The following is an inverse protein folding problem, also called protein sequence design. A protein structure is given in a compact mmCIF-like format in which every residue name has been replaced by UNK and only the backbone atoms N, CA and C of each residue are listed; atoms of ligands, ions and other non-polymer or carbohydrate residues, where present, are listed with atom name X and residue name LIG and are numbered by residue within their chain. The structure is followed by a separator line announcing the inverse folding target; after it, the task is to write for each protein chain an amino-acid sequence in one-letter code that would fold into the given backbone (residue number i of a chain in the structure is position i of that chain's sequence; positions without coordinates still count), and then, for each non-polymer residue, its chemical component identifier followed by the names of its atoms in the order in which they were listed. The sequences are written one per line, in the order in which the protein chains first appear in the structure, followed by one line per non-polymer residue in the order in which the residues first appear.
data_IF_693497545935
#
_entry.id   IF_693497545935
#
_cell.length_a   1.000
_cell.length_b   1.000
_cell.length_c   1.000
_cell.angle_alpha   90.00
_cell.angle_beta   90.00
_cell.angle_gamma   90.00
#
_symmetry.space_group_name_H-M   'P 1'
#
loop_
_entity.id
_entity.type
_entity.pdbx_description
1 polymer ?
#
# COMPACT_ATOMS: atom_id res chain seq x y z
N UNK A 1 7.06 9.30 -10.68
CA UNK A 1 6.23 8.55 -9.30
C UNK A 1 6.62 6.63 -9.58
N UNK A 2 6.78 6.63 -8.15
CA UNK A 2 6.82 4.82 -8.11
C UNK A 2 5.57 4.06 -8.51
N UNK A 3 5.23 2.59 -8.83
CA UNK A 3 4.05 2.40 -8.88
C UNK A 3 4.51 1.36 -7.56
N UNK A 4 3.05 0.78 -6.72
CA UNK A 4 2.66 -0.27 -6.26
C UNK A 4 4.16 -1.10 -6.02
N UNK A 5 4.02 -2.03 -7.54
CA UNK A 5 5.33 -3.01 -7.55
C UNK A 5 6.05 -2.55 -6.87
N UNK A 6 6.66 -1.26 -7.84
CA UNK A 6 7.92 -0.75 -7.59
C UNK A 6 8.17 -0.62 -5.95
N UNK A 7 7.87 -0.12 -5.57
CA UNK A 7 7.59 0.07 -4.27
C UNK A 7 7.33 -1.08 -3.16
N UNK A 8 6.70 -1.93 -3.21
CA UNK A 8 7.04 -3.49 -3.02
C UNK A 8 8.17 -4.47 -2.98
N UNK A 9 8.77 -4.29 -4.39
CA UNK A 9 10.04 -4.83 -4.41
C UNK A 9 11.24 -3.96 -3.68
N UNK A 10 10.88 -2.81 -3.60
CA UNK A 10 12.41 -2.44 -3.13
C UNK A 10 12.25 -2.72 -1.73
N UNK A 11 11.17 -2.50 -0.95
CA UNK A 11 10.97 -3.26 0.83
C UNK A 11 11.22 -4.28 0.98
N UNK A 12 11.03 -5.21 0.09
CA UNK A 12 11.14 -6.59 0.21
C UNK A 12 12.84 -6.44 -0.03
N UNK A 13 13.82 -5.95 -1.09
CA UNK A 13 14.95 -5.86 -1.19
C UNK A 13 15.75 -5.54 0.01
N UNK A 14 14.96 -4.49 0.34
CA UNK A 14 15.36 -3.44 1.76
C UNK A 14 15.12 -4.69 2.76
N UNK A 15 13.97 -5.56 3.25
CA UNK A 15 14.11 -6.26 3.85
C UNK A 15 15.21 -7.32 4.06
N UNK A 16 15.65 -7.93 3.03
CA UNK A 16 16.46 -8.88 2.62
C UNK A 16 16.05 -10.33 2.25
N UNK A 17 14.71 -9.93 1.83
CA UNK A 17 13.71 -11.23 1.45
C UNK A 17 13.70 -11.69 0.30
N UNK A 18 13.87 -12.67 -0.87
CA UNK A 18 13.45 -13.20 -1.83
C UNK A 18 11.65 -13.13 -1.94
N UNK A 19 11.78 -13.13 -3.24
CA UNK A 19 9.86 -13.23 -3.32
C UNK A 19 9.21 -14.77 -2.88
N UNK A 20 10.44 -15.79 -2.89
CA UNK A 20 9.72 -17.18 -2.82
C UNK A 20 9.62 -16.82 -0.96
N UNK A 21 10.66 -16.26 -0.20
CA UNK A 21 10.30 -15.81 1.14
C UNK A 21 9.75 -15.27 1.41
N UNK A 22 9.22 -14.14 1.07
CA UNK A 22 7.93 -13.10 1.20
C UNK A 22 6.71 -13.95 1.50
N UNK A 23 6.65 -14.51 0.09
CA UNK A 23 5.31 -15.32 -0.33
C UNK A 23 5.23 -16.13 0.36
N UNK A 24 6.04 -17.00 1.08
CA UNK A 24 5.82 -18.44 2.09
C UNK A 24 5.25 -17.75 3.19
N UNK A 25 5.50 -16.21 3.68
CA UNK A 25 5.10 -15.51 5.24
C UNK A 25 3.68 -14.88 5.14
N UNK A 26 3.13 -14.57 4.15
CA UNK A 26 1.83 -14.35 3.17
C UNK A 26 0.61 -15.12 3.57
N UNK A 27 -0.29 -15.45 4.15
CA UNK A 27 -1.11 -15.88 4.50
C UNK A 27 -2.52 -15.31 3.83
N UNK A 28 -3.22 -16.25 2.66
CA UNK A 28 -4.59 -16.06 2.12
C UNK A 28 -5.68 -16.41 3.35
N UNK A 29 -6.50 -15.83 2.69
CA UNK A 29 -7.58 -16.10 3.35
C UNK A 29 -8.07 -17.69 3.92
N UNK A 30 -7.70 -18.41 3.07
CA UNK A 30 -7.81 -19.61 3.52
C UNK A 30 -7.08 -20.72 4.79
N UNK A 31 -5.81 -19.39 5.01
CA UNK A 31 -4.45 -19.76 5.84
C UNK A 31 -3.42 -20.75 4.79
N UNK A 32 -3.92 -20.16 3.66
CA UNK A 32 -2.28 -21.07 2.68
C UNK A 32 -1.74 -20.17 2.50
N UNK A 33 -0.09 -20.61 2.21
CA UNK A 33 0.47 -19.34 1.58
C UNK A 33 0.46 -18.65 0.09
N UNK A 34 0.87 -17.70 0.03
CA UNK A 34 0.66 -16.68 -1.47
C UNK A 34 1.92 -17.53 -2.11
N UNK A 35 1.47 -17.84 -3.03
CA UNK A 35 2.47 -18.58 -4.24
C UNK A 35 3.27 -17.71 -4.35
N UNK A 36 4.51 -18.25 -5.05
CA UNK A 36 5.53 -16.84 -5.80
C UNK A 36 5.05 -15.96 -6.88
N UNK A 37 4.84 -16.62 -8.04
CA UNK A 37 4.20 -16.61 -8.77
C UNK A 37 3.00 -14.90 -8.99
N UNK A 38 2.32 -15.26 -7.84
CA UNK A 38 1.49 -13.98 -7.58
C UNK A 38 2.37 -13.08 -7.02
N UNK A 39 2.87 -12.90 -5.91
CA UNK A 39 3.63 -12.42 -5.35
C UNK A 39 4.79 -11.22 -6.55
N UNK A 40 5.45 -12.27 -7.74
CA UNK A 40 5.86 -11.85 -8.84
C UNK A 40 4.80 -11.16 -9.66
N UNK A 41 4.36 -11.19 -10.17
CA UNK A 41 3.28 -10.71 -10.66
C UNK A 41 2.35 -9.32 -10.24
N UNK A 42 2.32 -8.88 -8.74
CA UNK A 42 2.33 -7.95 -8.05
C UNK A 42 3.36 -6.69 -8.34
N UNK A 43 4.06 -7.53 -8.27
CA UNK A 43 5.86 -6.69 -8.60
C UNK A 43 6.18 -5.92 -9.84
N UNK A 44 5.63 -6.68 -10.68
CA UNK A 44 5.56 -6.31 -11.87
C UNK A 44 4.27 -5.52 -12.65
N UNK A 45 3.26 -5.19 -11.57
CA UNK A 45 2.40 -4.48 -11.83
C UNK A 45 1.65 -5.09 -13.03
N UNK A 46 1.58 -7.00 -12.72
CA UNK A 46 0.32 -7.34 -13.55
C UNK A 46 -0.66 -7.38 -13.31
N UNK A 47 -0.61 -7.27 -11.77
CA UNK A 47 -1.74 -7.97 -11.11
C UNK A 47 -2.25 -5.96 -10.67
N UNK A 48 -3.41 -6.35 -9.79
CA UNK A 48 -3.71 -5.03 -8.88
C UNK A 48 -3.06 -5.46 -7.60
N UNK A 49 -2.56 -3.93 -6.81
CA UNK A 49 -2.38 -4.35 -5.22
C UNK A 49 -3.41 -5.52 -4.43
N UNK A 50 -2.50 -6.24 -3.75
CA UNK A 50 -3.49 -7.51 -3.48
C UNK A 50 -4.56 -6.27 -1.80
N UNK A 51 -5.39 -7.66 -1.76
CA UNK A 51 -5.92 -7.42 -1.05
C UNK A 51 -5.64 -6.71 0.43
N UNK A 52 -6.98 -5.85 0.97
CA UNK A 52 -6.67 -5.01 2.54
C UNK A 52 -5.54 -6.09 3.39
N UNK A 53 -5.86 -7.28 4.16
CA UNK A 53 -5.52 -8.17 4.81
C UNK A 53 -3.83 -8.75 4.10
N UNK A 54 -3.86 -8.72 2.61
CA UNK A 54 -2.29 -9.14 2.02
C UNK A 54 -1.49 -8.11 2.55
N UNK A 55 -2.29 -6.43 2.36
CA UNK A 55 -1.07 -5.54 2.29
C UNK A 55 -0.64 -5.29 3.99
N UNK A 56 -1.71 -5.36 4.72
CA UNK A 56 -1.28 -5.47 6.60
C UNK A 56 0.30 -6.26 6.48
N UNK A 57 -0.28 -7.61 6.10
CA UNK A 57 0.58 -8.48 6.32
C UNK A 57 2.04 -7.94 5.72
N UNK A 58 2.03 -7.82 4.78
CA UNK A 58 3.15 -7.03 3.46
C UNK A 58 3.75 -6.02 4.77
N UNK A 59 3.39 -5.54 5.10
CA UNK A 59 3.80 -4.12 5.94
C UNK A 59 4.63 -4.73 7.27
N UNK A 60 3.97 -5.52 7.96
CA UNK A 60 4.35 -6.23 8.93
C UNK A 60 6.00 -6.89 8.19
N UNK A 61 5.96 -7.65 7.51
CA UNK A 61 6.82 -8.41 6.85
C UNK A 61 8.02 -7.76 6.73
N UNK A 62 7.76 -7.31 5.90
CA UNK A 62 8.97 -5.86 5.30
C UNK A 62 9.46 -4.82 6.26
N UNK A 63 8.54 -4.52 7.14
CA UNK A 63 8.97 -3.33 7.97
C UNK A 63 8.45 -2.05 7.67
N UNK A 64 7.45 -1.81 6.97
CA UNK A 64 7.07 -0.52 6.74
C UNK A 64 5.88 -0.04 6.76
N UNK A 65 5.39 1.35 6.46
CA UNK A 65 3.96 1.31 6.69
C UNK A 65 3.13 1.28 6.13
N UNK A 66 2.13 0.07 6.49
CA UNK A 66 1.17 0.16 5.78
C UNK A 66 0.61 0.95 5.39
N UNK A 67 0.53 2.14 5.36
CA UNK A 67 0.14 3.68 4.85
C UNK A 67 0.60 3.93 3.50
N UNK A 68 1.80 3.81 3.62
CA UNK A 68 2.71 4.16 2.12
C UNK A 68 2.18 3.18 0.83
N UNK A 69 2.20 1.60 1.24
CA UNK A 69 1.40 1.01 0.80
C UNK A 69 -0.09 1.22 0.13
N UNK A 70 -0.84 1.33 1.27
CA UNK A 70 -2.10 2.04 0.75
C UNK A 70 -2.00 3.14 0.01
N UNK A 71 -1.28 4.29 -0.17
CA UNK A 71 -1.22 4.99 -0.73
C UNK A 71 -0.57 4.30 -2.24
N UNK A 72 0.12 4.16 -2.09
CA UNK A 72 0.68 3.68 -3.67
C UNK A 72 -0.21 2.61 -4.01
N UNK A 73 -0.92 1.98 -3.30
CA UNK A 73 -2.25 1.04 -3.94
C UNK A 73 -3.17 2.08 -4.37
N UNK A 74 -3.15 3.04 -4.37
CA UNK A 74 -4.11 4.05 -4.93
C UNK A 74 -5.38 3.83 -3.56
N UNK A 75 -5.56 3.65 -2.68
CA UNK A 75 -6.60 2.96 -1.37
C UNK A 75 -6.59 3.69 -0.15
N UNK A 76 -7.47 3.84 0.28
CA UNK A 76 -7.44 4.26 1.62
C UNK A 76 -7.04 3.31 2.96
N UNK A 77 -6.05 3.32 3.88
CA UNK A 77 -6.18 2.71 4.70
C UNK A 77 -7.10 2.02 5.47
N UNK A 78 -7.36 0.70 5.61
CA UNK A 78 -8.91 0.18 6.09
C UNK A 78 -9.49 0.61 7.19
N UNK A 79 -8.80 1.59 8.76
CA UNK A 79 -9.08 2.13 9.29
C UNK A 79 -9.70 3.23 9.04
N UNK A 80 -9.22 3.81 7.94
CA UNK A 80 -9.81 5.15 7.75
C UNK A 80 -10.93 5.11 6.76
N UNK A 81 -11.38 3.96 5.74
CA UNK A 81 -12.41 3.86 5.14
C UNK A 81 -13.84 4.11 5.70
N UNK A 82 -13.93 3.89 7.45
CA UNK A 82 -14.94 4.04 7.98
C UNK A 82 -15.55 5.43 8.41
N UNK A 83 -14.51 6.43 8.14
CA UNK A 83 -14.77 7.78 8.57
C UNK A 83 -15.61 8.40 7.18
N UNK A 84 -16.90 9.05 8.11
CA UNK A 84 -17.89 9.23 7.33
C UNK A 84 -17.99 10.89 7.59
N UNK A 85 -17.39 11.65 8.01
CA UNK A 85 -18.07 13.25 8.36
C UNK A 85 -16.99 13.77 7.38
N UNK A 86 -17.95 14.27 6.28
CA UNK A 86 -17.81 15.45 5.03
C UNK A 86 -16.52 16.67 5.86
N UNK A 87 -16.79 17.19 6.42
CA UNK A 87 -16.25 18.71 7.17
C UNK A 87 -14.85 17.33 7.67
N UNK A 88 -14.65 17.03 7.96
CA UNK A 88 -13.36 15.96 8.82
C UNK A 88 -12.25 15.42 7.73
N UNK A 89 -13.09 15.23 6.82
CA UNK A 89 -12.44 14.47 5.69
C UNK A 89 -11.44 15.48 5.03
N UNK A 90 -12.66 16.61 4.67
CA UNK A 90 -11.95 17.62 3.80
C UNK A 90 -10.59 18.44 4.37
N UNK A 91 -10.90 18.56 5.78
CA UNK A 91 -9.72 19.51 6.49
C UNK A 91 -8.56 18.31 6.43
N UNK A 92 -8.72 16.91 6.49
CA UNK A 92 -7.99 15.86 6.33
C UNK A 92 -6.83 15.66 5.33
N UNK A 93 -7.76 16.37 4.20
CA UNK A 93 -7.21 15.99 2.98
C UNK A 93 -6.35 17.55 3.04
N UNK A 94 -6.86 18.65 3.19
CA UNK A 94 -6.12 19.90 3.48
C UNK A 94 -4.83 19.64 3.85
N UNK A 95 -4.75 18.70 5.17
CA UNK A 95 -3.48 18.64 5.82
C UNK A 95 -2.97 17.70 5.14
N UNK A 96 -2.98 17.22 4.74
CA UNK A 96 -2.69 15.92 3.66
C UNK A 96 -2.12 16.42 2.82
N UNK A 97 -2.79 17.71 1.92
CA UNK A 97 -1.50 18.05 1.09
C UNK A 97 -0.64 19.29 1.30
N UNK A 98 -1.00 19.64 2.71
CA UNK A 98 -0.08 20.68 3.22
C UNK A 98 1.29 20.05 3.60
N UNK A 99 1.20 18.96 4.21
CA UNK A 99 2.02 17.72 4.54
C UNK A 99 3.49 17.33 3.83
N UNK A 100 2.47 17.48 2.43
CA UNK A 100 2.98 16.74 1.18
C UNK A 100 3.45 18.07 0.59
N UNK A 101 3.27 19.13 0.54
CA UNK A 101 4.09 20.42 -0.20
C UNK A 101 3.06 20.47 -1.91
N UNK A 102 2.29 19.79 -1.60
CA UNK A 102 1.20 19.97 -3.12
C UNK A 102 0.56 21.52 -2.59
N UNK A 103 0.44 21.95 -3.87
CA UNK A 103 -0.31 22.91 -3.90
C UNK A 103 -1.26 22.95 -4.01
N UNK A 104 -2.32 23.86 -4.11
CA UNK A 104 -4.17 23.62 -4.09
C UNK A 104 -4.02 23.86 -5.43
N UNK A 105 -4.95 23.16 -6.19
CA UNK A 105 -4.93 23.42 -7.62
C UNK A 105 -6.16 24.35 -7.84
N UNK A 106 -7.14 24.27 -7.37
CA UNK A 106 -8.10 25.34 -7.16
C UNK A 106 -7.93 27.17 -6.75
N UNK A 107 -6.75 27.25 -6.51
CA UNK A 107 -5.69 28.28 -6.16
C UNK A 107 -5.96 29.53 -7.58
N UNK A 108 -5.98 28.70 -8.59
CA UNK A 108 -5.70 29.21 -9.88
C UNK A 108 -7.18 30.08 -9.97
N UNK A 109 -6.95 30.80 -10.60
CA UNK A 109 -8.47 31.61 -10.58
C UNK A 109 -8.15 31.74 -11.27
#
# INVERSE_FOLDING_TARGET
MKTFGQVLTEARKGAGLTQREAASRLRREDGRPVDPPYLNAVEHDHRYPPEDHLIEQLAKILGISADVLYFHANRQPADVKTEGDQARVEAAYRAFRKVLGVKLAGKRK
#
